data_IF_348319451523
#
_entry.id   IF_348319451523
#
_cell.length_a   1.000
_cell.length_b   1.000
_cell.length_c   1.000
_cell.angle_alpha   90.00
_cell.angle_beta   90.00
_cell.angle_gamma   90.00
#
_symmetry.space_group_name_H-M   'P 1'
#
loop_
_entity.id
_entity.type
_entity.pdbx_description
1 polymer ?
#
# COMPACT_ATOMS: atom_id res chain seq x y z
N UNK A 1 7.34 12.07 14.65
CA UNK A 1 8.66 11.26 14.34
C UNK A 1 8.42 10.14 13.68
N UNK A 2 8.20 9.89 12.50
CA UNK A 2 8.21 8.45 11.98
C UNK A 2 9.18 8.89 10.52
N UNK A 3 9.95 8.49 11.09
CA UNK A 3 11.68 8.27 10.61
C UNK A 3 11.54 7.79 9.20
N UNK A 4 11.20 6.66 9.49
CA UNK A 4 11.35 5.69 8.29
C UNK A 4 9.94 5.19 7.30
N UNK A 5 9.77 6.65 6.33
CA UNK A 5 8.54 6.12 5.76
C UNK A 5 8.83 6.54 4.17
N UNK A 6 8.96 5.16 3.28
CA UNK A 6 9.21 5.72 2.15
C UNK A 6 7.57 5.75 0.98
N UNK A 7 7.73 6.39 0.33
CA UNK A 7 6.35 6.51 -0.15
C UNK A 7 7.30 5.98 -2.04
N UNK A 8 6.17 5.18 -2.38
CA UNK A 8 6.59 4.89 -3.78
C UNK A 8 5.41 5.64 -4.64
N UNK A 9 6.47 6.05 -6.02
CA UNK A 9 4.83 6.23 -7.17
C UNK A 9 5.45 6.01 -8.30
N UNK A 10 4.38 4.96 -8.53
CA UNK A 10 4.32 4.45 -10.03
C UNK A 10 4.00 5.53 -10.86
N UNK A 11 4.75 4.73 -12.61
CA UNK A 11 5.42 5.72 -13.10
C UNK A 11 3.48 6.14 -14.35
N UNK A 12 2.25 5.01 -14.10
CA UNK A 12 0.89 5.16 -14.46
C UNK A 12 0.17 4.36 -13.22
N UNK A 13 -1.15 4.61 -14.20
CA UNK A 13 -2.17 3.76 -13.23
C UNK A 13 -2.42 2.65 -13.74
N UNK A 14 -1.78 2.19 -14.79
CA UNK A 14 -1.82 0.32 -14.82
C UNK A 14 -1.23 -0.11 -14.21
N UNK A 15 -0.36 0.41 -13.74
CA UNK A 15 1.19 -0.39 -12.82
C UNK A 15 0.71 -0.66 -11.23
N UNK A 16 -0.04 0.37 -11.17
CA UNK A 16 -0.26 0.87 -9.75
C UNK A 16 -0.47 -0.17 -8.98
N UNK A 17 -1.85 -1.08 -8.93
CA UNK A 17 -2.40 -1.80 -8.15
C UNK A 17 -1.60 -3.47 -8.36
N UNK A 18 -0.57 -3.56 -9.66
CA UNK A 18 0.42 -4.74 -9.84
C UNK A 18 1.12 -4.53 -8.62
N UNK A 19 2.13 -3.51 -8.83
CA UNK A 19 3.42 -2.82 -8.02
C UNK A 19 2.67 -3.37 -6.77
N UNK A 20 1.70 -2.54 -6.31
CA UNK A 20 1.07 -2.82 -5.04
C UNK A 20 1.48 -4.24 -4.26
N UNK A 21 -0.16 -4.95 -5.29
CA UNK A 21 0.13 -6.63 -4.96
C UNK A 21 1.33 -6.90 -4.92
N UNK A 22 2.08 -6.64 -5.90
CA UNK A 22 3.55 -7.43 -5.91
C UNK A 22 4.06 -7.12 -4.83
N UNK A 23 4.61 -5.28 -4.22
CA UNK A 23 4.78 -5.42 -2.93
C UNK A 23 4.54 -5.73 -1.59
N UNK A 24 3.42 -5.81 -1.76
CA UNK A 24 2.78 -6.64 -0.69
C UNK A 24 2.64 -8.28 -0.05
N UNK A 25 3.07 -8.85 -1.41
CA UNK A 25 3.77 -9.86 -1.37
C UNK A 25 4.61 -10.61 -0.28
N UNK A 26 4.68 -11.71 0.55
CA UNK A 26 5.71 -12.32 1.23
C UNK A 26 7.26 -12.46 0.37
N UNK A 27 6.90 -12.54 -1.36
CA UNK A 27 8.19 -12.33 -2.09
C UNK A 27 9.08 -11.06 -1.82
N UNK A 28 8.13 -9.90 -2.21
CA UNK A 28 8.83 -8.77 -2.21
C UNK A 28 9.39 -8.38 -0.84
N UNK A 29 8.37 -8.85 0.19
CA UNK A 29 8.85 -8.77 1.66
C UNK A 29 10.22 -9.16 2.25
N UNK A 30 10.52 -10.22 1.56
CA UNK A 30 11.87 -11.02 1.91
C UNK A 30 12.77 -10.64 0.76
N UNK A 31 13.16 -10.21 -0.26
CA UNK A 31 13.58 -9.12 -1.28
C UNK A 31 14.23 -7.88 -0.53
N UNK A 32 12.55 -6.82 -0.10
CA UNK A 32 13.26 -5.88 0.58
C UNK A 32 14.18 -6.33 2.05
N UNK A 33 13.67 -6.74 3.22
CA UNK A 33 14.54 -6.97 4.39
C UNK A 33 15.91 -7.74 4.06
N UNK A 34 16.07 -7.76 2.70
CA UNK A 34 17.73 -8.86 2.42
C UNK A 34 18.50 -7.38 2.39
N UNK A 35 18.17 -6.38 2.35
CA UNK A 35 19.00 -5.34 2.08
C UNK A 35 18.89 -4.49 3.64
N UNK A 36 17.42 -4.87 4.16
CA UNK A 36 17.36 -4.14 5.27
C UNK A 36 18.97 -4.39 6.06
N UNK A 37 19.56 -3.57 6.73
CA UNK A 37 20.57 -3.49 7.89
C UNK A 37 20.40 -2.90 9.05
N UNK A 38 21.17 -3.44 10.72
CA UNK A 38 20.90 -3.48 11.67
C UNK A 38 20.54 -4.47 12.70
N UNK A 39 21.00 -4.50 13.81
CA UNK A 39 21.62 -5.29 14.62
C UNK A 39 20.13 -5.82 15.28
N UNK A 40 19.75 -4.79 15.48
CA UNK A 40 18.16 -4.79 16.72
C UNK A 40 16.87 -4.22 15.94
N UNK A 41 17.24 -2.39 15.01
CA UNK A 41 16.00 -2.05 14.25
C UNK A 41 17.06 -2.21 13.02
N UNK A 42 15.61 -2.68 12.00
CA UNK A 42 16.38 -3.26 10.65
C UNK A 42 15.90 -1.75 9.63
N UNK A 43 16.85 -0.97 9.73
CA UNK A 43 16.74 0.15 8.63
C UNK A 43 16.59 0.08 7.33
N UNK A 44 16.17 0.91 6.79
CA UNK A 44 15.51 0.71 5.45
C UNK A 44 15.37 1.88 4.58
N UNK A 45 16.12 1.89 3.34
CA UNK A 45 16.93 3.57 2.59
C UNK A 45 16.37 3.11 1.29
N UNK A 46 16.03 4.35 0.75
CA UNK A 46 15.20 4.46 -0.81
C UNK A 46 15.92 3.32 -1.81
N UNK A 47 17.15 3.67 -1.84
CA UNK A 47 18.22 3.30 -2.45
C UNK A 47 18.12 1.52 -2.52
N UNK A 48 17.47 0.85 -1.54
CA UNK A 48 17.68 -0.34 -1.17
C UNK A 48 15.93 -0.74 -1.68
N UNK A 49 14.98 0.24 -2.14
CA UNK A 49 13.85 -0.12 -2.48
C UNK A 49 14.15 -0.19 -4.09
N UNK A 50 14.89 0.85 -4.62
CA UNK A 50 14.89 0.62 -6.29
C UNK A 50 15.48 -0.37 -6.55
N UNK A 51 16.50 -1.16 -5.59
CA UNK A 51 17.04 -2.19 -6.10
C UNK A 51 16.31 -3.56 -6.27
N UNK A 52 14.90 -3.65 -5.66
CA UNK A 52 14.17 -4.60 -5.42
C UNK A 52 13.55 -4.41 -7.08
N UNK A 53 13.91 -6.22 -7.36
CA UNK A 53 12.90 -6.38 -9.06
C UNK A 53 11.74 -6.35 -8.67
N UNK A 54 10.95 -5.71 -9.38
CA UNK A 54 9.34 -6.38 -10.01
C UNK A 54 9.48 -6.70 -10.58
N UNK A 55 8.68 -8.37 -10.45
CA UNK A 55 8.59 -9.39 -11.87
C UNK A 55 7.73 -8.76 -13.21
N UNK A 56 7.73 -8.25 -14.64
CA UNK A 56 6.58 -8.28 -15.45
C UNK A 56 6.07 -9.41 -16.20
N UNK A 57 4.99 -9.43 -15.90
CA UNK A 57 4.12 -10.18 -16.17
C UNK A 57 4.05 -10.33 -18.36
N UNK A 58 4.62 -11.48 -18.82
CA UNK A 58 4.30 -11.15 -20.46
C UNK A 58 3.45 -11.00 -20.78
N UNK A 59 2.15 -11.93 -19.80
CA UNK A 59 0.90 -11.62 -20.25
C UNK A 59 0.24 -10.37 -19.94
N UNK A 60 0.24 -9.14 -20.45
CA UNK A 60 -0.01 -7.60 -20.32
C UNK A 60 -1.85 -8.40 -19.75
N UNK A 61 -2.26 -8.96 -19.80
CA UNK A 61 -3.62 -8.81 -19.78
C UNK A 61 -3.80 -9.71 -18.10
N UNK A 62 -3.25 -10.75 -17.65
CA UNK A 62 -2.82 -11.13 -16.47
C UNK A 62 -2.31 -10.18 -15.87
N UNK A 63 -1.18 -9.28 -16.00
CA UNK A 63 -1.45 -7.75 -14.97
C UNK A 63 -2.27 -7.10 -14.97
N UNK A 64 -3.00 -6.45 -16.12
CA UNK A 64 -3.86 -5.77 -15.92
C UNK A 64 -5.13 -6.12 -14.85
N UNK A 65 -5.57 -7.40 -14.99
CA UNK A 65 -6.39 -8.05 -14.22
C UNK A 65 -6.29 -8.16 -12.78
N UNK A 66 -4.79 -8.41 -12.60
CA UNK A 66 -4.36 -8.30 -11.45
C UNK A 66 -4.54 -6.67 -10.52
N UNK A 67 -3.82 -6.13 -11.17
CA UNK A 67 -4.22 -4.44 -10.97
C UNK A 67 -5.16 -3.92 -10.95
N UNK A 68 -6.22 -4.52 -11.57
CA UNK A 68 -7.88 -4.25 -11.66
C UNK A 68 -8.60 -4.01 -10.36
N UNK A 69 -8.32 -5.48 -9.96
CA UNK A 69 -9.01 -6.21 -9.25
C UNK A 69 -8.26 -5.78 -7.93
N UNK A 70 -6.98 -5.52 -7.49
CA UNK A 70 -6.28 -4.69 -6.48
C UNK A 70 -7.06 -3.51 -6.46
N UNK A 71 -6.75 -2.51 -7.21
CA UNK A 71 -7.48 -1.25 -7.07
C UNK A 71 -9.02 -1.10 -6.92
N UNK A 72 -9.40 -2.12 -7.29
CA UNK A 72 -11.45 -2.37 -6.51
C UNK A 72 -11.48 -2.48 -5.57
N UNK A 73 -10.97 -3.39 -4.88
CA UNK A 73 -10.99 -3.50 -3.75
C UNK A 73 -10.13 -2.66 -2.55
N UNK A 74 -9.48 -1.83 -3.20
CA UNK A 74 -8.95 -0.64 -2.43
C UNK A 74 -9.79 0.54 -2.42
N UNK A 75 -10.81 0.62 -3.48
CA UNK A 75 -11.63 1.42 -3.80
C UNK A 75 -13.02 1.50 -2.57
N UNK A 76 -13.32 -0.03 -2.31
CA UNK A 76 -13.96 -0.91 -1.60
C UNK A 76 -13.68 -0.27 -0.05
N UNK A 77 -12.31 -0.33 0.43
CA UNK A 77 -12.00 -0.12 1.70
C UNK A 77 -12.38 1.56 1.36
N UNK A 78 -11.72 2.03 1.02
CA UNK A 78 -11.55 3.58 1.01
C UNK A 78 -13.21 3.96 1.10
N UNK A 79 -14.17 2.91 0.95
CA UNK A 79 -15.67 3.61 0.60
C UNK A 79 -16.24 3.27 2.42
N UNK A 80 -15.83 2.19 2.74
CA UNK A 80 -15.84 1.22 4.11
C UNK A 80 -15.61 2.70 4.93
N UNK A 81 -14.14 2.96 5.16
CA UNK A 81 -13.55 3.34 5.82
C UNK A 81 -14.05 5.09 5.81
N UNK A 82 -14.76 5.73 4.68
CA UNK A 82 -15.27 6.63 5.19
C UNK A 82 -16.71 7.29 5.34
N UNK A 83 -17.12 5.74 5.05
CA UNK A 83 -18.91 5.58 6.02
C UNK A 83 -18.37 5.20 7.31
N UNK A 84 -17.92 5.11 8.06
CA UNK A 84 -17.16 4.55 9.29
C UNK A 84 -16.92 6.02 9.72
N UNK A 85 -16.04 6.44 9.00
CA UNK A 85 -15.69 7.66 9.49
C UNK A 85 -16.73 8.84 9.39
N UNK A 86 -17.35 8.68 8.86
CA UNK A 86 -19.31 9.13 8.87
C UNK A 86 -20.13 9.30 9.63
N UNK A 87 -19.94 8.20 10.30
CA UNK A 87 -20.91 7.43 11.29
C UNK A 87 -20.54 7.53 12.67
N UNK A 88 -18.99 8.19 12.63
CA UNK A 88 -18.48 8.16 13.42
C UNK A 88 -18.32 9.92 14.19
N UNK A 89 -18.44 10.23 13.17
CA UNK A 89 -18.94 11.90 13.34
C UNK A 89 -20.49 12.28 13.87
N UNK A 90 -21.19 11.58 13.01
CA UNK A 90 -22.36 12.18 13.34
C UNK A 90 -22.93 11.51 15.25
N UNK A 91 -22.00 10.74 15.44
CA UNK A 91 -22.04 10.23 16.11
C UNK A 91 -21.32 11.35 17.46
N UNK A 92 -20.18 11.77 17.20
CA UNK A 92 -19.68 12.79 18.27
C UNK A 92 -20.39 13.87 18.05
N UNK A 93 -20.85 14.01 17.13
CA UNK A 93 -22.02 15.71 17.14
C UNK A 93 -23.21 15.66 18.13
N UNK A 94 -23.80 14.63 17.64
CA UNK A 94 -24.67 14.15 18.76
C UNK A 94 -24.41 13.80 19.64
N UNK A 95 -23.73 13.26 20.09
CA UNK A 95 -22.75 13.42 21.70
C UNK A 95 -22.71 14.42 22.56
N UNK A 96 -22.42 15.28 21.46
CA UNK A 96 -21.76 16.60 22.33
C UNK A 96 -23.09 17.85 22.32
N UNK A 97 -23.68 17.46 21.73
CA UNK A 97 -25.46 18.15 21.78
C UNK A 97 -26.08 17.32 22.87
N UNK A 98 -26.05 16.39 23.55
CA UNK A 98 -26.88 15.79 24.46
C UNK A 98 -26.58 16.18 25.82
N UNK A 99 -25.54 17.44 26.30
CA UNK A 99 -25.08 17.52 27.34
C UNK A 99 -26.01 19.27 27.46
#
# INVERSE_FOLDING_TARGET
MAHDIIRIVPVNKEISGYLYAWLSSDYARELIHRFAYGAVVRHLEKEHISQVSVPLLSDENAQQEINDTVLEANRKWTETCNLEREALRVLDEKGIYAR
#
